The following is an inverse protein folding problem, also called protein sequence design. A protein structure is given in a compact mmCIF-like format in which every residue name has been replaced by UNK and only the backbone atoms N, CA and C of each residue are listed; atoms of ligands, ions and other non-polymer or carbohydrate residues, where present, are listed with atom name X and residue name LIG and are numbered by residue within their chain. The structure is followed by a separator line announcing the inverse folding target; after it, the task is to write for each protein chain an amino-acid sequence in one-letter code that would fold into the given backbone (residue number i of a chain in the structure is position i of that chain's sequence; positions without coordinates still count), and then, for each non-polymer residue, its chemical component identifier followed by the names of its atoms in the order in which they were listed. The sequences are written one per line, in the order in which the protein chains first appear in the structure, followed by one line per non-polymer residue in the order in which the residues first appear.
data_IF_689176625515
#
_entry.id   IF_689176625515
#
_cell.length_a   1.000
_cell.length_b   1.000
_cell.length_c   1.000
_cell.angle_alpha   90.00
_cell.angle_beta   90.00
_cell.angle_gamma   90.00
#
_symmetry.space_group_name_H-M   'P 1'
#
loop_
_entity.id
_entity.type
_entity.pdbx_description
1 polymer ?
#
# COMPACT_ATOMS: atom_id res chain seq x y z
N UNK A 1 -21.42 -7.71 2.76
CA UNK A 1 -21.02 -9.16 1.88
C UNK A 1 -19.44 -8.69 1.45
N UNK A 2 -18.52 -9.61 1.52
CA UNK A 2 -17.57 -9.99 1.16
C UNK A 2 -17.07 -11.12 0.70
N UNK A 3 -17.21 -11.92 -0.43
CA UNK A 3 -16.62 -13.29 -0.43
C UNK A 3 -17.72 -14.34 0.25
N UNK A 4 -19.12 -13.51 0.35
CA UNK A 4 -20.31 -14.66 0.90
C UNK A 4 -20.12 -14.44 2.96
N UNK A 5 -19.09 -13.70 3.30
CA UNK A 5 -18.90 -13.55 4.43
C UNK A 5 -19.23 -11.99 5.14
N UNK A 6 -19.92 -11.56 6.11
CA UNK A 6 -20.05 -10.82 6.70
C UNK A 6 -18.80 -9.80 7.10
N UNK A 7 -19.11 -8.12 6.59
CA UNK A 7 -18.25 -7.45 6.27
C UNK A 7 -18.84 -6.14 7.14
N UNK A 8 -17.81 -5.77 8.19
CA UNK A 8 -18.78 -4.08 8.92
C UNK A 8 -18.05 -3.37 9.12
N UNK A 9 -18.09 -2.10 9.11
CA UNK A 9 -17.57 -0.98 9.39
C UNK A 9 -18.24 -0.57 10.80
N UNK A 10 -17.09 0.37 11.45
CA UNK A 10 -17.49 0.61 13.07
C UNK A 10 -16.64 2.17 12.82
N UNK A 11 -17.05 3.52 12.58
CA UNK A 11 -16.17 4.34 12.72
C UNK A 11 -16.64 5.58 13.81
N UNK A 12 -15.98 6.33 14.33
CA UNK A 12 -15.94 7.44 15.50
C UNK A 12 -16.12 6.77 16.69
N UNK A 13 -15.36 5.61 17.38
CA UNK A 13 -15.44 4.84 18.22
C UNK A 13 -14.04 5.04 19.26
N UNK A 14 -13.09 5.24 18.18
CA UNK A 14 -11.69 4.82 18.70
C UNK A 14 -10.66 5.96 18.16
N UNK A 15 -9.37 6.09 18.49
CA UNK A 15 -8.50 6.95 17.72
C UNK A 15 -9.12 8.19 17.80
N UNK A 16 -9.45 9.25 18.59
CA UNK A 16 -10.26 10.44 18.53
C UNK A 16 -9.44 11.36 17.96
N UNK A 17 -7.81 11.08 18.40
CA UNK A 17 -6.48 12.12 17.47
C UNK A 17 -6.43 12.23 16.01
N UNK A 18 -6.93 11.25 15.48
CA UNK A 18 -6.11 10.66 14.28
C UNK A 18 -7.39 11.49 13.19
N UNK A 19 -6.72 11.50 11.98
CA UNK A 19 -7.40 12.22 10.90
C UNK A 19 -8.69 11.18 10.50
N UNK A 20 -8.64 10.07 10.43
CA UNK A 20 -9.82 8.76 10.62
C UNK A 20 -9.07 7.84 11.19
N UNK A 21 -10.54 7.22 11.57
CA UNK A 21 -9.85 6.15 12.51
C UNK A 21 -11.19 5.13 12.12
N UNK A 22 -11.30 4.08 11.74
CA UNK A 22 -12.27 2.55 11.63
C UNK A 22 -11.72 1.17 12.26
N UNK A 23 -12.60 0.29 12.91
CA UNK A 23 -12.90 -0.55 13.39
C UNK A 23 -13.18 -1.70 11.83
N UNK A 24 -12.94 -2.01 11.32
CA UNK A 24 -12.82 -3.09 10.41
C UNK A 24 -13.56 -4.53 10.81
N UNK A 25 -14.53 -5.49 11.01
CA UNK A 25 -15.02 -6.48 10.93
C UNK A 25 -14.82 -7.41 9.84
N UNK A 26 -14.25 -8.39 9.93
CA UNK A 26 -14.03 -9.13 8.27
C UNK A 26 -14.64 -10.69 8.84
N UNK A 27 -15.86 -11.25 9.19
CA UNK A 27 -15.69 -12.29 9.43
C UNK A 27 -15.73 -12.44 11.23
N UNK A 28 -14.98 -12.99 12.01
CA UNK A 28 -14.48 -12.63 13.74
C UNK A 28 -12.94 -12.04 13.85
N UNK A 29 -12.52 -11.68 12.22
CA UNK A 29 -11.48 -10.58 12.19
C UNK A 29 -11.65 -9.72 12.25
N UNK A 30 -11.07 -8.90 13.20
CA UNK A 30 -11.15 -7.56 13.75
C UNK A 30 -9.71 -6.81 13.83
N UNK A 31 -9.94 -5.93 12.43
CA UNK A 31 -8.38 -4.71 12.27
C UNK A 31 -8.89 -3.01 12.80
N UNK A 32 -8.35 -2.58 13.64
CA UNK A 32 -8.27 -1.30 13.79
C UNK A 32 -7.49 -0.55 12.85
N UNK A 33 -7.76 -0.19 12.27
CA UNK A 33 -7.36 1.20 10.80
C UNK A 33 -6.72 2.69 11.18
N UNK A 34 -6.04 3.02 11.14
CA UNK A 34 -6.46 4.46 11.29
C UNK A 34 -5.21 5.31 10.53
N UNK A 35 -5.52 6.30 10.58
CA UNK A 35 -4.33 7.18 9.10
C UNK A 35 -4.21 8.44 10.20
N UNK A 36 -2.61 8.96 10.35
CA UNK A 36 -2.22 10.35 11.14
C UNK A 36 -1.88 11.02 9.58
N UNK A 37 -1.58 12.51 9.76
CA UNK A 37 -1.06 13.08 8.54
C UNK A 37 -0.13 14.40 9.26
N UNK A 38 1.12 14.65 9.40
CA UNK A 38 1.53 15.86 10.30
C UNK A 38 1.10 17.07 9.32
N UNK A 39 1.10 18.17 10.67
CA UNK A 39 0.34 19.45 9.56
C UNK A 39 1.44 20.52 8.91
N UNK A 40 2.68 20.16 8.87
CA UNK A 40 3.58 20.74 8.13
C UNK A 40 4.32 19.47 7.43
N UNK A 41 4.33 20.34 5.95
CA UNK A 41 5.61 19.40 5.52
C UNK A 41 7.07 19.34 6.45
N UNK A 42 7.70 18.32 6.20
CA UNK A 42 8.81 17.56 6.70
C UNK A 42 10.00 18.52 5.95
N UNK A 43 11.01 18.96 6.34
CA UNK A 43 12.09 19.85 5.90
C UNK A 43 13.18 19.05 5.08
N UNK A 44 13.92 18.86 4.24
CA UNK A 44 14.88 18.38 3.83
C UNK A 44 14.70 16.86 3.55
N UNK A 45 13.59 16.76 2.66
CA UNK A 45 12.88 15.45 2.10
C UNK A 45 12.70 15.82 0.64
N UNK A 46 13.25 14.92 -0.10
CA UNK A 46 12.74 15.04 -1.88
C UNK A 46 11.79 14.06 -1.85
N UNK A 47 11.35 13.21 -0.73
CA UNK A 47 10.31 12.67 -1.11
C UNK A 47 9.02 12.38 -0.36
N UNK A 48 8.06 11.47 -1.13
CA UNK A 48 6.97 11.04 0.15
C UNK A 48 7.30 10.37 0.88
N UNK A 49 7.08 10.57 2.00
CA UNK A 49 7.33 10.01 3.76
C UNK A 49 6.36 9.42 3.84
N UNK A 50 5.91 8.33 3.62
CA UNK A 50 4.56 7.68 3.83
C UNK A 50 5.07 6.21 4.63
N UNK A 51 4.32 6.10 5.68
CA UNK A 51 4.69 5.24 6.76
C UNK A 51 3.45 4.11 6.84
N UNK A 52 3.67 3.17 6.66
CA UNK A 52 2.16 1.26 6.83
C UNK A 52 3.04 0.81 7.65
N UNK A 53 2.17 0.91 8.85
CA UNK A 53 2.72 0.07 9.84
C UNK A 53 1.29 -1.39 10.34
N UNK A 54 1.68 -2.39 10.32
CA UNK A 54 0.43 -3.59 10.72
C UNK A 54 1.41 -4.38 11.25
N UNK A 55 0.35 -4.73 12.99
CA UNK A 55 0.78 -4.97 14.03
C UNK A 55 -0.39 -6.31 14.22
N UNK A 56 -0.14 -7.79 14.37
CA UNK A 56 -0.37 -8.65 14.57
C UNK A 56 -0.48 -8.57 16.52
N UNK A 57 -1.38 -8.43 17.25
CA UNK A 57 -1.19 -8.44 18.86
C UNK A 57 -1.44 -9.96 19.14
N UNK A 58 -0.71 -10.51 20.08
CA UNK A 58 -0.16 -12.01 20.62
C UNK A 58 -2.03 -12.55 21.19
N UNK A 59 -2.93 -11.39 21.67
CA UNK A 59 -3.89 -11.43 22.49
C UNK A 59 -4.75 -12.18 21.23
N UNK A 60 -4.79 -11.00 20.07
CA UNK A 60 -5.76 -11.68 18.51
C UNK A 60 -5.84 -13.01 18.74
N UNK A 61 -4.53 -13.73 18.53
CA UNK A 61 -4.69 -15.39 18.76
C UNK A 61 -5.12 -16.35 20.00
N UNK A 62 -5.10 -15.45 21.11
CA UNK A 62 -5.77 -15.31 22.04
C UNK A 62 -4.43 -16.04 22.87
N UNK A 63 -3.44 -15.10 23.02
CA UNK A 63 -1.69 -15.56 23.03
C UNK A 63 -0.79 -14.49 24.26
N UNK A 64 -0.31 -14.86 25.06
CA UNK A 64 0.52 -13.91 25.96
C UNK A 64 1.78 -13.83 25.48
N UNK A 65 2.49 -12.84 25.77
CA UNK A 65 4.12 -12.52 25.21
C UNK A 65 4.82 -13.48 25.97
N UNK A 66 5.44 -14.40 25.33
CA UNK A 66 6.32 -15.39 26.10
C UNK A 66 7.98 -14.82 26.44
N UNK A 67 7.71 -13.53 26.42
CA UNK A 67 9.63 -13.24 26.94
C UNK A 67 8.97 -12.54 28.58
N UNK A 68 10.58 -12.82 28.92
CA UNK A 68 10.29 -12.41 30.09
C UNK A 68 9.62 -11.32 30.75
N UNK A 69 10.08 -10.16 29.63
CA UNK A 69 9.29 -8.77 30.02
C UNK A 69 7.87 -8.65 29.44
N UNK A 70 7.37 -9.88 28.96
CA UNK A 70 5.76 -10.23 28.93
C UNK A 70 5.22 -9.24 27.78
N UNK A 71 6.11 -8.04 27.37
CA UNK A 71 5.68 -7.40 26.08
C UNK A 71 5.79 -7.87 24.83
N UNK A 72 4.79 -7.33 24.18
CA UNK A 72 5.37 -7.42 22.38
C UNK A 72 6.62 -6.92 21.64
N UNK A 73 6.63 -7.84 21.21
CA UNK A 73 8.12 -7.47 20.73
C UNK A 73 7.97 -6.50 19.31
N UNK A 74 9.76 -6.72 18.34
CA UNK A 74 9.32 -5.89 17.04
C UNK A 74 8.49 -6.68 16.10
N UNK A 75 7.94 -6.08 15.36
CA UNK A 75 6.77 -7.10 14.37
C UNK A 75 7.59 -8.04 13.47
N UNK A 76 6.80 -9.36 13.45
CA UNK A 76 7.18 -9.98 12.72
C UNK A 76 7.11 -10.20 11.02
N UNK A 77 8.33 -10.56 10.38
CA UNK A 77 8.57 -10.90 9.01
C UNK A 77 7.32 -10.65 8.50
N UNK A 78 6.24 -11.38 8.13
CA UNK A 78 5.06 -11.37 7.51
C UNK A 78 4.55 -10.72 8.07
N UNK A 79 4.17 -9.76 9.49
CA UNK A 79 4.04 -8.32 9.08
C UNK A 79 4.57 -7.00 9.08
N UNK A 80 5.40 -7.31 8.71
CA UNK A 80 6.33 -6.33 7.63
C UNK A 80 6.06 -6.53 6.25
N UNK A 81 6.35 -7.71 5.93
CA UNK A 81 5.37 -7.78 3.97
C UNK A 81 4.30 -7.58 4.25
N UNK A 82 3.55 -7.82 5.01
CA UNK A 82 2.30 -7.17 5.11
C UNK A 82 1.96 -5.63 5.01
N UNK A 83 2.72 -5.24 5.79
CA UNK A 83 2.68 -3.30 5.70
C UNK A 83 3.05 -2.86 4.14
N UNK A 84 4.29 -3.57 3.45
CA UNK A 84 4.00 -3.66 2.37
C UNK A 84 3.60 -3.46 1.29
N UNK A 85 2.68 -4.57 1.39
CA UNK A 85 1.38 -5.34 0.37
C UNK A 85 0.50 -4.19 0.19
N UNK A 86 0.44 -3.49 1.58
CA UNK A 86 -0.19 -2.44 1.71
C UNK A 86 0.19 -1.08 1.38
N UNK A 87 1.17 -0.88 1.56
CA UNK A 87 2.16 0.22 0.97
C UNK A 87 2.04 0.30 -0.31
N UNK A 88 2.47 -0.36 -1.39
CA UNK A 88 2.50 -0.97 -2.99
C UNK A 88 1.58 -0.29 -3.26
N UNK A 89 0.01 -0.34 -3.31
CA UNK A 89 -0.89 0.04 -3.83
C UNK A 89 -1.40 1.70 -3.81
N UNK A 90 -0.97 1.79 -2.27
CA UNK A 90 -1.43 2.81 -1.41
C UNK A 90 -0.66 4.42 -2.23
N UNK A 91 0.80 3.93 -2.00
CA UNK A 91 1.98 4.99 -2.13
C UNK A 91 1.17 5.80 -3.65
N UNK A 92 1.53 5.18 -4.53
CA UNK A 92 1.48 6.20 -6.21
C UNK A 92 0.05 6.41 -6.29
N UNK A 93 -1.09 6.86 -5.15
CA UNK A 93 -2.26 7.07 -5.40
C UNK A 93 -2.40 8.33 -4.74
N UNK A 94 -0.52 8.89 -3.40
CA UNK A 94 -0.73 10.16 -3.07
C UNK A 94 0.02 11.30 -4.04
N UNK A 95 -0.24 12.58 -3.79
CA UNK A 95 0.44 13.77 -4.55
C UNK A 95 2.17 13.30 -4.81
N UNK A 96 2.67 13.24 -5.12
CA UNK A 96 4.02 13.29 -5.41
C UNK A 96 4.86 14.59 -4.97
N UNK A 97 4.05 15.54 -4.83
CA UNK A 97 4.91 16.98 -4.26
C UNK A 97 4.76 17.24 -2.68
N UNK A 98 3.83 16.38 -2.63
CA UNK A 98 3.54 16.04 -0.79
C UNK A 98 4.69 15.55 -0.06
N UNK A 99 5.01 16.34 1.16
CA UNK A 99 5.99 16.21 2.06
C UNK A 99 5.73 16.18 3.54
N UNK A 100 4.37 16.02 3.67
CA UNK A 100 4.07 15.93 4.74
C UNK A 100 4.06 14.10 5.28
N UNK A 101 4.81 14.26 6.52
CA UNK A 101 4.63 12.35 6.90
C UNK A 101 3.23 11.86 6.72
N UNK A 102 2.89 11.42 6.46
CA UNK A 102 2.02 9.78 6.38
C UNK A 102 1.84 8.96 7.17
N UNK A 103 1.32 8.54 8.40
CA UNK A 103 1.48 7.45 8.85
C UNK A 103 -0.47 6.58 8.93
N UNK A 104 -0.16 5.16 8.36
CA UNK A 104 -1.04 4.30 8.39
C UNK A 104 -0.94 3.44 9.40
N UNK A 105 -1.69 3.09 10.27
CA UNK A 105 -1.81 2.19 11.35
C UNK A 105 -2.62 0.86 11.10
N UNK A 106 -2.75 -0.93 10.86
CA UNK A 106 -3.40 -1.38 10.73
C UNK A 106 -2.97 -2.45 12.01
N UNK A 107 -3.65 -3.01 13.34
CA UNK A 107 -3.90 -3.42 14.42
C UNK A 107 -4.71 -4.25 14.29
N UNK A 108 -4.27 -5.78 14.53
CA UNK A 108 -5.06 -6.88 13.97
C UNK A 108 -5.19 -7.35 15.90
N UNK A 109 -6.83 -6.69 16.22
CA UNK A 109 -7.43 -6.82 17.13
C UNK A 109 -7.96 -8.49 17.82
N UNK A 110 -8.63 -9.21 16.68
CA UNK A 110 -9.14 -10.40 16.48
C UNK A 110 -8.88 -11.50 15.52
N UNK A 111 -8.40 -12.38 15.35
CA UNK A 111 -8.07 -13.28 14.02
C UNK A 111 -9.41 -14.56 14.08
N UNK A 112 -9.44 -14.44 12.81
CA UNK A 112 -10.60 -15.45 12.13
C UNK A 112 -9.51 -16.06 11.14
N UNK A 113 -9.00 -17.53 10.92
CA UNK A 113 -8.17 -18.17 10.04
C UNK A 113 -9.08 -17.82 8.51
N UNK A 114 -9.99 -18.25 8.97
CA UNK A 114 -10.85 -18.33 7.43
C UNK A 114 -10.74 -16.62 6.77
N UNK A 115 -10.70 -15.56 7.68
CA UNK A 115 -11.20 -14.18 7.39
C UNK A 115 -9.08 -13.44 7.14
N UNK A 116 -8.62 -13.51 6.22
CA UNK A 116 -7.90 -12.51 5.67
C UNK A 116 -7.63 -11.48 7.08
N UNK A 117 -7.02 -11.23 7.68
CA UNK A 117 -6.49 -9.71 8.21
C UNK A 117 -6.35 -8.81 7.39
N UNK A 118 -4.90 -9.85 6.20
CA UNK A 118 -4.51 -8.77 5.55
C UNK A 118 -5.09 -7.57 4.37
N UNK A 119 -6.37 -8.32 4.01
CA UNK A 119 -7.27 -8.02 3.52
C UNK A 119 -8.51 -7.02 4.07
N UNK A 120 -8.49 -7.24 5.11
CA UNK A 120 -9.43 -6.68 5.77
C UNK A 120 -8.92 -5.34 6.31
N UNK A 121 -7.29 -4.98 6.37
CA UNK A 121 -6.24 -3.88 6.65
C UNK A 121 -6.18 -3.27 5.59
N UNK A 122 -6.09 -3.93 4.25
CA UNK A 122 -5.68 -3.04 3.39
C UNK A 122 -7.18 -2.13 2.97
N UNK A 123 -8.64 -2.95 2.83
CA UNK A 123 -10.05 -2.20 2.78
C UNK A 123 -9.50 -1.26 4.10
N UNK A 124 -9.27 -1.77 4.95
CA UNK A 124 -9.73 -0.33 6.20
C UNK A 124 -8.58 0.56 5.96
N UNK A 125 -7.16 0.33 5.92
CA UNK A 125 -6.53 1.63 5.02
C UNK A 125 -7.02 2.52 3.97
N UNK A 126 -7.79 1.89 3.00
CA UNK A 126 -8.23 2.26 1.84
C UNK A 126 -9.33 3.38 2.48
N UNK A 127 -10.21 2.89 3.26
CA UNK A 127 -11.21 3.57 3.86
C UNK A 127 -10.88 4.54 4.99
N UNK A 128 -9.92 4.51 5.53
CA UNK A 128 -9.84 5.73 6.62
C UNK A 128 -8.96 6.83 5.83
N UNK A 129 -8.01 6.51 4.64
CA UNK A 129 -7.22 7.86 3.88
C UNK A 129 -8.40 8.14 2.78
N UNK A 130 -9.73 7.50 2.33
CA UNK A 130 -10.42 8.21 1.82
C UNK A 130 -11.47 9.32 2.34
N UNK A 131 -11.98 8.44 4.02
CA UNK A 131 -12.62 9.33 4.54
C UNK A 131 -11.89 10.37 5.05
N UNK A 132 -10.45 10.46 5.20
CA UNK A 132 -9.93 11.79 6.01
C UNK A 132 -9.58 12.89 5.25
N UNK A 133 -9.23 13.73 5.56
CA UNK A 133 -9.07 15.00 4.90
C UNK A 133 -7.79 15.07 4.22
N UNK A 134 -6.71 13.77 4.23
CA UNK A 134 -5.45 13.73 3.76
C UNK A 134 -6.02 13.62 2.25
N UNK A 135 -5.30 14.84 0.97
CA UNK A 135 -5.16 13.91 -0.20
C UNK A 135 -4.46 12.83 -0.75
N UNK A 136 -5.53 12.17 -1.39
CA UNK A 136 -5.17 10.89 -1.66
C UNK A 136 -6.28 10.41 -3.33
N UNK A 137 -5.97 10.14 -4.17
CA UNK A 137 -6.61 9.75 -5.13
C UNK A 137 -7.10 8.59 -5.63
N UNK A 138 -7.85 7.50 -3.90
CA UNK A 138 -8.01 6.10 -4.28
C UNK A 138 -9.32 6.50 -4.12
N UNK A 139 -10.31 5.88 -3.84
CA UNK A 139 -10.01 4.33 -2.88
C UNK A 139 -9.53 3.20 -3.73
N UNK A 140 -9.03 2.10 -2.99
CA UNK A 140 -8.19 0.55 -3.59
C UNK A 140 -9.49 -0.38 -2.98
N UNK A 141 -9.20 -1.47 -3.27
CA UNK A 141 -9.67 -2.66 -2.66
C UNK A 141 -8.68 -3.59 -2.96
N UNK A 142 -8.97 -5.01 -1.89
CA UNK A 142 -8.27 -5.92 -2.25
C UNK A 142 -8.39 -7.13 -1.72
N UNK A 143 -8.25 -8.32 -3.19
CA UNK A 143 -8.42 -9.65 -2.78
C UNK A 143 -7.55 -10.38 -2.23
N UNK A 144 -8.17 -11.67 -2.03
CA UNK A 144 -6.96 -12.71 -2.17
C UNK A 144 -7.92 -13.67 -3.07
N UNK A 145 -7.07 -14.23 -3.91
CA UNK A 145 -7.71 -15.30 -5.08
C UNK A 145 -6.63 -16.73 -4.89
N UNK A 146 -7.46 -17.62 -4.59
CA UNK A 146 -6.91 -18.68 -4.90
C UNK A 146 -7.24 -19.84 -5.95
N UNK A 147 -7.14 -20.92 -6.30
CA UNK A 147 -7.22 -21.83 -7.65
C UNK A 147 -7.29 -23.33 -6.70
N UNK A 148 -8.38 -23.64 -6.90
CA UNK A 148 -8.71 -25.20 -5.41
C UNK A 148 -9.59 -26.23 -6.69
N UNK A 149 -9.02 -26.86 -6.87
CA UNK A 149 -9.76 -28.30 -7.74
C UNK A 149 -10.29 -27.56 -8.97
N UNK A 150 -9.37 -26.79 -9.53
CA UNK A 150 -9.30 -26.19 -10.80
C UNK A 150 -10.67 -24.49 -11.10
N UNK A 151 -11.11 -24.38 -9.72
CA UNK A 151 -12.30 -23.84 -9.40
C UNK A 151 -11.15 -22.27 -8.85
N UNK A 152 -11.24 -21.41 -9.47
CA UNK A 152 -10.95 -20.19 -8.82
C UNK A 152 -12.14 -19.65 -7.75
N UNK A 153 -11.55 -19.43 -6.79
CA UNK A 153 -12.10 -19.21 -5.02
C UNK A 153 -11.69 -17.88 -4.85
N UNK A 154 -12.57 -16.54 -4.47
CA UNK A 154 -12.36 -15.35 -3.92
C UNK A 154 -12.43 -15.53 -2.06
N UNK A 155 -10.94 -14.49 -1.79
CA UNK A 155 -10.76 -14.80 -0.28
C UNK A 155 -11.18 -16.10 0.22
N UNK A 156 -10.15 -17.36 -0.44
CA UNK A 156 -10.21 -18.79 0.53
C UNK A 156 -10.09 -19.04 1.47
N UNK A 157 -10.54 -19.52 2.03
CA UNK A 157 -10.82 -20.33 3.75
C UNK A 157 -9.14 -21.13 3.72
N UNK A 158 -8.18 -20.96 5.34
CA UNK A 158 -7.36 -21.72 5.97
C UNK A 158 -7.52 -23.07 4.67
N UNK A 159 -8.41 -23.68 5.01
CA UNK A 159 -8.32 -25.00 4.03
C UNK A 159 -7.87 -24.92 2.55
N UNK A 160 -8.74 -24.54 2.27
CA UNK A 160 -8.91 -23.90 0.35
C UNK A 160 -7.46 -23.48 0.61
N UNK A 161 -7.00 -22.31 0.95
CA UNK A 161 -5.34 -22.07 0.89
C UNK A 161 -4.12 -23.37 0.64
N UNK A 162 -4.85 -23.89 1.80
CA UNK A 162 -3.53 -25.45 1.77
C UNK A 162 -3.71 -25.74 0.83
N UNK A 163 -4.77 -25.92 -0.18
CA UNK A 163 -5.11 -26.96 -1.50
C UNK A 163 -4.80 -25.86 -2.60
N UNK A 164 -4.81 -24.98 -2.42
CA UNK A 164 -4.84 -23.87 -3.36
C UNK A 164 -3.52 -23.83 -4.22
N UNK A 165 -3.55 -23.96 -5.71
CA UNK A 165 -2.13 -23.73 -6.73
C UNK A 165 -2.23 -22.99 -6.75
N UNK A 166 -2.63 -21.87 -6.14
CA UNK A 166 -2.86 -19.81 -6.55
C UNK A 166 -2.80 -19.42 -5.51
N UNK A 167 -1.44 -18.78 -4.94
CA UNK A 167 -1.92 -17.74 -4.00
C UNK A 167 -1.64 -16.18 -4.85
N UNK A 168 -3.29 -15.83 -5.27
CA UNK A 168 -3.01 -14.77 -5.41
C UNK A 168 -3.66 -13.46 -4.97
N UNK A 169 -2.52 -11.95 -4.85
CA UNK A 169 -3.61 -10.86 -4.19
C UNK A 169 -3.72 -9.77 -5.39
N UNK A 170 -4.61 -9.49 -5.15
CA UNK A 170 -5.01 -8.41 -6.39
C UNK A 170 -5.09 -6.77 -5.29
N UNK A 171 -4.63 -5.72 -5.57
CA UNK A 171 -5.65 -4.66 -5.44
C UNK A 171 -5.62 -3.33 -6.28
N UNK A 172 -6.64 -3.30 -6.45
CA UNK A 172 -7.08 -2.39 -7.71
C UNK A 172 -7.85 -0.86 -7.40
N UNK A 173 -7.66 -0.30 -8.27
CA UNK A 173 -9.21 1.02 -7.81
C UNK A 173 -10.05 0.91 -9.40
N UNK A 174 -11.15 1.76 -9.16
CA UNK A 174 -12.39 1.24 -10.13
C UNK A 174 -11.87 0.77 -11.66
N UNK A 175 -10.97 1.43 -11.74
CA UNK A 175 -10.32 1.62 -13.38
C UNK A 175 -9.33 0.72 -13.92
N UNK A 176 -7.99 0.44 -12.56
CA UNK A 176 -6.92 0.12 -13.20
C UNK A 176 -6.57 -0.85 -11.92
N UNK A 177 -6.10 -2.06 -12.09
CA UNK A 177 -4.96 -2.92 -11.57
C UNK A 177 -3.69 -2.36 -10.79
N UNK A 178 -3.64 -2.04 -9.46
CA UNK A 178 -2.47 -0.83 -9.24
C UNK A 178 -1.32 -2.27 -8.52
N UNK A 179 -1.74 -3.29 -8.22
CA UNK A 179 -0.90 -4.16 -7.93
C UNK A 179 -1.12 -5.87 -7.74
N UNK A 180 -0.47 -6.58 -8.47
CA UNK A 180 -0.54 -8.13 -8.45
C UNK A 180 1.03 -8.65 -7.61
N UNK A 181 0.15 -9.54 -6.51
CA UNK A 181 1.73 -10.52 -6.09
C UNK A 181 0.76 -12.12 -5.75
N UNK A 182 1.61 -12.69 -6.61
CA UNK A 182 1.13 -14.30 -7.27
C UNK A 182 2.48 -14.81 -6.67
N UNK A 183 1.97 -15.82 -6.19
CA UNK A 183 2.45 -17.63 -5.94
C UNK A 183 1.73 -18.74 -6.66
N UNK A 184 2.51 -19.31 -7.53
CA UNK A 184 1.50 -20.38 -8.57
C UNK A 184 2.02 -21.59 -8.75
N UNK A 185 1.36 -22.59 -8.58
CA UNK A 185 1.91 -23.95 -9.18
C UNK A 185 1.86 -24.29 -10.54
N UNK A 186 2.10 -23.63 -11.19
CA UNK A 186 2.36 -24.30 -13.14
C UNK A 186 1.22 -23.80 -13.57
N UNK A 187 0.40 -22.42 -12.94
CA UNK A 187 -1.08 -22.19 -13.36
C UNK A 187 -0.51 -21.78 -14.99
N UNK A 188 -1.98 -21.91 -15.75
CA UNK A 188 -1.75 -21.58 -17.33
C UNK A 188 -1.97 -19.94 -17.06
N UNK A 189 -1.53 -19.22 -18.60
CA UNK A 189 -1.75 -17.91 -18.26
C UNK A 189 -3.10 -17.42 -18.25
N UNK A 190 -4.16 -17.96 -19.30
CA UNK A 190 -5.18 -17.93 -19.41
C UNK A 190 -6.51 -18.43 -17.89
N UNK A 191 -5.91 -18.81 -16.98
CA UNK A 191 -6.40 -18.92 -15.73
C UNK A 191 -5.86 -17.96 -14.99
N UNK A 192 -4.65 -17.56 -15.04
CA UNK A 192 -4.16 -16.53 -13.98
C UNK A 192 -5.37 -15.17 -14.49
N UNK A 193 -5.07 -14.99 -15.75
CA UNK A 193 -5.65 -13.49 -16.55
C UNK A 193 -7.33 -13.83 -15.81
N UNK A 194 -7.62 -14.83 -15.95
CA UNK A 194 -9.30 -14.96 -15.53
C UNK A 194 -9.28 -14.75 -14.01
N UNK A 195 -8.60 -15.33 -13.30
CA UNK A 195 -8.07 -14.94 -11.83
C UNK A 195 -8.27 -13.44 -11.29
N UNK A 196 -7.44 -12.53 -12.07
CA UNK A 196 -7.15 -11.30 -11.85
C UNK A 196 -8.94 -10.57 -12.39
N UNK A 197 -9.04 -10.86 -13.19
CA UNK A 197 -10.47 -10.24 -13.69
C UNK A 197 -11.48 -10.45 -13.01
N UNK A 198 -11.77 -11.62 -12.10
CA UNK A 198 -12.65 -12.11 -11.16
C UNK A 198 -12.34 -11.35 -9.55
N UNK A 199 -11.03 -10.80 -9.59
CA UNK A 199 -10.45 -10.04 -8.32
C UNK A 199 -10.96 -8.86 -8.61
N UNK A 200 -10.42 -8.23 -9.75
CA UNK A 200 -11.11 -6.88 -10.22
C UNK A 200 -12.44 -6.95 -10.21
N UNK A 201 -13.37 -7.29 -10.45
CA UNK A 201 -14.56 -7.34 -10.46
C UNK A 201 -15.51 -7.37 -8.90
N UNK A 202 -14.89 -8.07 -8.16
CA UNK A 202 -14.96 -8.02 -6.45
C UNK A 202 -14.59 -6.92 -5.89
N UNK A 203 -13.31 -6.27 -6.53
CA UNK A 203 -12.93 -5.04 -6.24
C UNK A 203 -13.41 -4.13 -6.23
N UNK A 204 -14.57 -3.83 -7.48
CA UNK A 204 -15.33 -2.62 -7.73
C UNK A 204 -16.43 -2.65 -6.63
N UNK A 205 -16.96 -4.18 -6.34
CA UNK A 205 -18.02 -3.74 -5.07
C UNK A 205 -17.46 -3.11 -4.00
N UNK A 206 -16.29 -3.49 -3.63
CA UNK A 206 -15.73 -2.69 -2.38
C UNK A 206 -15.57 -1.75 -2.87
N UNK A 207 -15.25 -0.97 -3.39
CA UNK A 207 -14.88 0.35 -3.45
C UNK A 207 -16.10 1.28 -3.57
N UNK A 208 -17.59 0.50 -4.53
CA UNK A 208 -18.47 1.35 -4.45
C UNK A 208 -19.60 0.91 -2.75
N UNK A 209 -18.97 0.07 -1.82
CA UNK A 209 -19.27 0.27 -0.25
C UNK A 209 -18.40 1.24 0.23
N UNK A 210 -17.08 1.58 -0.28
CA UNK A 210 -16.07 2.73 0.38
C UNK A 210 -16.64 3.82 0.23
N UNK A 211 -17.25 4.22 -1.15
CA UNK A 211 -17.67 5.65 -2.27
C UNK A 211 -18.75 5.97 -1.47
N UNK A 212 -19.77 4.95 -0.53
CA UNK A 212 -21.08 4.99 0.12
C UNK A 212 -20.49 5.53 1.48
N UNK A 213 -19.84 4.99 2.24
CA UNK A 213 -19.35 5.74 3.06
C UNK A 213 -18.39 7.53 3.56
N UNK A 214 -17.93 7.24 2.53
CA UNK A 214 -17.12 8.71 2.02
C UNK A 214 -17.99 9.82 1.80
N UNK A 215 -19.07 9.17 0.70
CA UNK A 215 -20.38 10.51 0.50
C UNK A 215 -20.77 10.81 2.11
N UNK A 216 -21.06 9.71 3.00
CA UNK A 216 -21.89 9.53 4.08
C UNK A 216 -20.83 10.98 5.45
N UNK A 217 -19.64 10.69 5.25
CA UNK A 217 -18.74 10.72 6.50
C UNK A 217 -17.27 11.42 5.98
N UNK A 218 -17.31 11.70 4.52
CA UNK A 218 -15.90 12.38 4.32
C UNK A 218 -15.93 13.43 4.39
N UNK A 219 -14.34 14.16 5.03
CA UNK A 219 -13.89 14.93 4.99
C UNK A 219 -13.38 15.89 3.83
N UNK A 220 -13.62 17.08 3.51
CA UNK A 220 -12.77 17.82 2.77
C UNK A 220 -11.29 17.28 2.78
N UNK A 221 -10.92 17.35 1.39
CA UNK A 221 -9.78 17.77 0.84
C UNK A 221 -8.95 18.55 1.31
N UNK A 222 -7.58 18.85 1.87
CA UNK A 222 -7.26 20.15 2.51
C UNK A 222 -5.86 19.94 1.31
N UNK A 223 -5.64 21.61 0.76
CA UNK A 223 -4.77 21.56 0.17
C UNK A 223 -3.62 21.66 0.85
N UNK A 224 -2.62 21.47 0.07
CA UNK A 224 -1.10 20.99 0.64
C UNK A 224 0.01 21.98 -0.11
N UNK A 225 0.80 22.36 0.67
CA UNK A 225 2.11 23.29 -0.48
C UNK A 225 2.82 22.44 -1.25
N UNK A 226 2.79 23.05 -2.37
CA UNK A 226 3.59 22.30 -3.25
C UNK A 226 4.87 22.32 -3.49
N UNK A 227 5.86 22.46 -2.94
CA UNK A 227 7.19 22.92 -3.33
C UNK A 227 7.85 22.23 -4.78
N UNK A 228 7.34 23.25 -5.33
CA UNK A 228 7.19 22.82 -6.69
C UNK A 228 8.74 23.23 -7.77
N UNK A 229 8.93 22.47 -8.84
CA UNK A 229 10.23 23.30 -9.57
C UNK A 229 9.87 24.26 -9.83
N UNK A 230 10.38 25.40 -9.84
CA UNK A 230 10.41 26.86 -10.98
C UNK A 230 10.17 26.25 -11.98
N UNK A 231 8.49 26.50 -12.86
CA UNK A 231 8.55 26.06 -14.15
C UNK A 231 9.33 27.55 -15.52
N UNK A 232 9.90 28.44 -14.88
CA UNK A 232 10.53 29.53 -15.77
C UNK A 232 11.77 29.15 -15.80
N UNK A 233 12.75 28.78 -14.80
CA UNK A 233 13.74 28.28 -14.48
C UNK A 233 13.95 26.60 -15.64
N UNK A 234 12.74 26.11 -15.19
CA UNK A 234 13.17 24.52 -15.86
C UNK A 234 12.90 25.04 -17.28
N UNK A 235 12.21 26.03 -17.72
CA UNK A 235 11.66 26.33 -19.82
C UNK A 235 13.15 26.74 -19.99
N UNK A 236 13.85 28.02 -18.77
CA UNK A 236 14.71 28.30 -19.35
C UNK A 236 16.53 27.31 -19.85
N UNK A 237 16.38 26.54 -18.68
CA UNK A 237 17.54 25.66 -18.62
C UNK A 237 16.74 24.06 -19.72
N UNK A 238 15.68 24.20 -20.10
CA UNK A 238 15.25 23.08 -21.17
C UNK A 238 15.50 24.02 -22.38
N UNK A 239 15.11 25.63 -22.86
CA UNK A 239 15.50 26.10 -23.80
C UNK A 239 16.90 26.16 -24.48
N UNK A 240 17.77 26.09 -23.10
CA UNK A 240 18.88 26.58 -23.18
C UNK A 240 19.75 25.10 -23.72
N UNK A 241 19.24 24.05 -23.15
CA UNK A 241 20.31 22.67 -22.58
C UNK A 241 19.49 21.32 -23.70
N UNK A 242 18.58 21.81 -23.56
CA UNK A 242 17.92 20.45 -24.26
C UNK A 242 17.97 20.90 -25.46
N UNK A 243 17.65 21.40 -26.62
CA UNK A 243 17.90 21.99 -27.55
C UNK A 243 19.28 22.05 -27.84
N UNK A 244 19.89 21.93 -27.06
CA UNK A 244 21.33 21.28 -27.31
C UNK A 244 21.34 19.75 -27.33
N UNK A 245 20.66 19.51 -27.29
CA UNK A 245 20.66 17.86 -27.17
C UNK A 245 19.77 17.43 -28.22
N UNK A 246 18.95 18.08 -28.93
CA UNK A 246 18.75 17.58 -29.94
C UNK A 246 19.54 17.90 -31.10
N UNK A 247 20.38 18.58 -30.79
CA UNK A 247 20.67 19.16 -31.95
C UNK A 247 21.95 18.27 -31.92
N UNK A 248 22.25 17.20 -31.39
CA UNK A 248 23.96 16.01 -32.09
C UNK A 248 24.86 16.84 -31.31
N UNK A 249 24.78 17.97 -30.68
CA UNK A 249 26.10 18.65 -30.09
C UNK A 249 26.69 18.13 -28.58
N UNK A 250 25.37 17.04 -27.79
CA UNK A 250 26.23 16.81 -27.15
C UNK A 250 26.75 14.75 -27.13
N UNK A 251 26.39 14.64 -28.25
CA UNK A 251 27.01 13.48 -28.74
C UNK A 251 28.99 13.26 -29.19
N UNK A 252 29.32 13.91 -29.23
CA UNK A 252 30.64 13.87 -29.20
C UNK A 252 31.58 14.43 -27.70
N UNK A 253 30.67 14.01 -26.45
CA UNK A 253 31.38 15.02 -24.98
C UNK A 253 31.33 13.37 -24.33
N UNK A 254 31.16 12.17 -24.81
CA UNK A 254 31.26 11.02 -24.35
C UNK A 254 32.73 10.83 -23.81
N UNK A 255 33.41 11.72 -23.89
CA UNK A 255 34.98 11.50 -23.03
C UNK A 255 34.87 11.96 -21.45
N UNK A 256 34.45 10.78 -20.61
CA UNK A 256 34.74 10.58 -19.29
C UNK A 256 35.73 11.08 -19.07
N UNK A 257 36.71 11.83 -19.57
CA UNK A 257 37.83 11.57 -18.37
C UNK A 257 37.55 11.29 -17.10
N UNK A 258 38.22 10.18 -17.05
CA UNK A 258 38.08 10.55 -15.33
C UNK A 258 39.41 11.02 -14.87
N UNK A 259 38.89 12.69 -14.33
CA UNK A 259 39.65 13.04 -13.89
C UNK A 259 40.76 12.32 -12.60
N UNK A 260 41.76 11.48 -12.91
CA UNK A 260 42.76 11.43 -11.96
C UNK A 260 42.78 12.08 -10.38
N UNK A 261 41.97 12.02 -9.29
CA UNK A 261 42.38 12.52 -8.28
C UNK A 261 43.64 12.64 -7.46
N UNK A 262 44.70 13.79 -7.55
CA UNK A 262 45.66 13.52 -6.95
C UNK A 262 45.59 12.80 -6.03
N UNK A 263 46.39 11.76 -5.42
CA UNK A 263 46.05 11.16 -4.28
C UNK A 263 45.90 9.93 -4.20
N UNK A 264 44.82 10.02 -5.52
CA UNK A 264 44.21 7.79 -4.90
C UNK A 264 45.72 7.01 -5.55
N UNK A 265 45.65 6.50 -4.80
CA UNK A 265 47.18 4.97 -5.68
C UNK A 265 46.02 3.81 -5.79
N UNK A 266 45.87 3.05 -6.99
CA UNK A 266 45.38 1.99 -7.17
C UNK A 266 45.77 0.80 -6.63
N UNK A 267 45.53 0.37 -5.11
CA UNK A 267 45.93 -0.55 -4.43
C UNK A 267 44.57 -1.15 -4.05
N UNK A 268 44.40 -2.50 -4.23
CA UNK A 268 43.54 -3.40 -3.69
C UNK A 268 42.19 -3.79 -4.27
N UNK A 269 41.64 -3.99 -4.87
CA UNK A 269 40.29 -5.42 -5.00
C UNK A 269 41.05 -6.59 -5.68
N UNK A 270 41.48 -7.71 -5.11
CA UNK A 270 41.47 -8.95 -5.79
C UNK A 270 40.09 -9.43 -5.98
N UNK A 271 40.02 -9.98 -7.08
CA UNK A 271 38.99 -10.54 -8.12
C UNK A 271 38.04 -11.41 -7.11
#
# INVERSE_FOLDING_TARGET
MLAGRPFKVEMGKMCGLSNASAMIRYGETVVMCNVVMSPKPREGVDFFPLNVEYEEKLYAAGRIPGSFMRREGRPGERAVLTSRVVDRPMRPLFPKEMRNDVCITMTVMSLDPDCSPEIAGMIGASLVTAVSEIPWNGPIGGVQVGLVDGEIVLNPTQEQRRRSDLALTVAATMDKIVMIEAGANEVDEDTMLNAIKAAHEEIKKIIGFINTIVAERGKPKIDFQVVGLDMDLFHAIKAEYLXXXXSGRLQGRHGYRRQKCPGCSPAAYPG
#
